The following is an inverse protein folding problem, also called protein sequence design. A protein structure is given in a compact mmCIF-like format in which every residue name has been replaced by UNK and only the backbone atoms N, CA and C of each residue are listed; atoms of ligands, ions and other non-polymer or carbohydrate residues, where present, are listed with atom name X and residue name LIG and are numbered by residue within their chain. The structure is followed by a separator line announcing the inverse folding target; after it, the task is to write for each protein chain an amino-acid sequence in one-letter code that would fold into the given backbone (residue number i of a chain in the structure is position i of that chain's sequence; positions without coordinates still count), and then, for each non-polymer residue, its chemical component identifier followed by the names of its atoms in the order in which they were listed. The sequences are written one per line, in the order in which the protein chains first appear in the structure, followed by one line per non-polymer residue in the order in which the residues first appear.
data_IF_034288043701
#
_entry.id   IF_034288043701
#
_cell.length_a   1.000
_cell.length_b   1.000
_cell.length_c   1.000
_cell.angle_alpha   90.00
_cell.angle_beta   90.00
_cell.angle_gamma   90.00
#
_symmetry.space_group_name_H-M   'P 1'
#
loop_
_entity.id
_entity.type
_entity.pdbx_description
1 polymer ?
#
# COMPACT_ATOMS: atom_id res chain seq x y z
N UNK A 1 9.36 -0.35 -17.13
CA UNK A 1 8.68 1.32 -17.62
C UNK A 1 9.20 2.40 -16.97
N UNK A 2 9.20 3.26 -17.76
CA UNK A 2 10.60 4.01 -18.06
C UNK A 2 9.27 5.06 -17.11
N UNK A 3 10.27 5.89 -15.65
CA UNK A 3 9.69 6.65 -14.55
C UNK A 3 9.41 6.09 -13.60
N UNK A 4 9.37 4.29 -13.76
CA UNK A 4 9.28 3.92 -12.43
C UNK A 4 7.86 4.10 -11.13
N UNK A 5 6.74 4.51 -11.82
CA UNK A 5 5.56 4.79 -11.04
C UNK A 5 4.32 4.00 -12.10
N UNK A 6 4.39 2.88 -12.19
CA UNK A 6 3.37 2.07 -12.69
C UNK A 6 2.73 1.04 -11.45
N UNK A 7 1.74 1.72 -11.02
CA UNK A 7 0.26 1.02 -10.13
C UNK A 7 -0.85 0.56 -11.51
N UNK A 8 -1.27 -0.74 -11.33
CA UNK A 8 -1.84 -1.39 -12.10
C UNK A 8 -2.67 -2.14 -11.44
N UNK A 9 -4.08 -2.46 -11.39
CA UNK A 9 -4.97 -3.05 -10.65
C UNK A 9 -5.82 -3.86 -11.78
N UNK A 10 -6.90 -4.89 -11.24
CA UNK A 10 -7.20 -5.66 -11.58
C UNK A 10 -9.19 -5.48 -11.51
N UNK A 11 -10.02 -5.33 -12.03
CA UNK A 11 -11.28 -5.39 -11.39
C UNK A 11 -12.02 -6.28 -11.61
N UNK A 12 -13.39 -6.57 -11.06
CA UNK A 12 -13.85 -7.70 -10.57
C UNK A 12 -13.80 -9.02 -11.63
N UNK A 13 -14.30 -7.94 -12.60
CA UNK A 13 -15.02 -8.60 -14.26
C UNK A 13 -14.08 -8.27 -15.50
N UNK A 14 -12.52 -7.48 -15.16
CA UNK A 14 -11.83 -7.15 -16.46
C UNK A 14 -10.80 -8.34 -16.82
N UNK A 15 -10.42 -8.80 -17.74
CA UNK A 15 -9.58 -9.71 -18.19
C UNK A 15 -8.38 -9.33 -18.12
N UNK A 16 -7.60 -7.73 -18.23
CA UNK A 16 -6.50 -7.10 -18.36
C UNK A 16 -6.50 -6.38 -17.16
N UNK A 17 -5.14 -6.11 -16.87
CA UNK A 17 -4.84 -5.26 -15.93
C UNK A 17 -4.97 -3.83 -16.56
N UNK A 18 -5.54 -2.46 -15.66
CA UNK A 18 -5.55 -1.58 -15.82
C UNK A 18 -4.51 -0.70 -15.12
N UNK A 19 -4.00 -0.03 -15.81
CA UNK A 19 -2.98 0.83 -15.67
C UNK A 19 -3.63 2.03 -14.56
N UNK A 20 -3.12 2.53 -13.75
CA UNK A 20 -3.47 3.70 -12.72
C UNK A 20 -3.47 4.55 -13.37
N UNK A 21 -3.94 5.91 -14.12
CA UNK A 21 -2.89 7.10 -14.28
C UNK A 21 -2.65 8.07 -13.77
N UNK A 22 -3.56 8.12 -12.24
CA UNK A 22 -2.66 8.85 -10.80
C UNK A 22 -3.23 7.94 -9.68
N UNK A 23 -1.45 7.54 -9.31
CA UNK A 23 -2.24 7.12 -7.70
C UNK A 23 -2.49 7.36 -6.55
N UNK A 24 -2.47 8.82 -6.67
CA UNK A 24 -2.63 9.73 -5.44
C UNK A 24 -3.96 10.09 -5.09
N UNK A 25 -4.77 9.59 -6.61
CA UNK A 25 -6.38 10.08 -6.79
C UNK A 25 -7.08 9.22 -5.52
N UNK A 26 -7.88 9.60 -4.98
CA UNK A 26 -8.83 8.73 -3.75
C UNK A 26 -9.37 7.87 -4.10
N UNK A 27 -9.83 7.20 -5.31
CA UNK A 27 -10.34 6.37 -5.85
C UNK A 27 -9.79 5.73 -6.34
N UNK A 28 -8.55 4.93 -5.83
CA UNK A 28 -7.32 3.90 -6.59
C UNK A 28 -7.66 2.95 -5.26
N UNK A 29 -7.25 1.67 -5.79
CA UNK A 29 -7.52 0.89 -4.77
C UNK A 29 -6.51 0.82 -3.65
N UNK A 30 -5.32 1.61 -3.46
CA UNK A 30 -4.64 1.58 -2.38
C UNK A 30 -4.93 2.46 -1.53
N UNK A 31 -5.92 3.75 -1.94
CA UNK A 31 -6.56 4.73 -0.78
C UNK A 31 -7.49 3.83 -0.10
N UNK A 32 -8.56 3.18 -0.78
CA UNK A 32 -9.69 2.00 0.07
C UNK A 32 -8.83 0.70 1.02
N UNK A 33 -7.67 0.37 -0.21
CA UNK A 33 -7.00 -0.57 0.89
C UNK A 33 -6.54 -0.27 2.37
N UNK A 34 -5.68 0.82 2.38
CA UNK A 34 -5.38 1.62 3.24
C UNK A 34 -6.28 2.07 4.49
N UNK A 35 -7.37 2.62 3.27
CA UNK A 35 -8.60 3.33 4.65
C UNK A 35 -8.94 1.95 5.74
N UNK A 36 -9.33 1.17 4.84
CA UNK A 36 -9.97 0.16 5.97
C UNK A 36 -9.12 -0.29 7.34
N UNK A 37 -7.76 -0.45 7.21
CA UNK A 37 -6.95 -0.60 8.61
C UNK A 37 -6.82 0.43 9.15
N UNK A 38 -6.23 1.92 8.57
CA UNK A 38 -6.33 3.23 9.00
C UNK A 38 -7.43 3.76 9.76
N UNK A 39 -8.71 3.38 9.05
CA UNK A 39 -9.74 3.92 9.62
C UNK A 39 -10.57 3.35 10.25
N UNK A 40 -9.79 1.83 10.83
CA UNK A 40 -11.13 1.14 11.14
C UNK A 40 -11.13 1.81 13.45
N UNK A 41 -12.01 1.61 13.49
CA UNK A 41 -12.64 1.71 14.46
C UNK A 41 -12.08 1.28 15.67
N UNK A 42 -12.21 -0.17 15.42
CA UNK A 42 -11.35 -1.32 16.36
C UNK A 42 -10.00 -1.47 16.22
N UNK A 43 -9.01 -0.31 16.26
CA UNK A 43 -7.74 -0.05 16.33
C UNK A 43 -6.78 -0.92 17.25
N UNK A 44 -7.49 -1.84 18.47
CA UNK A 44 -6.71 -2.76 18.78
C UNK A 44 -6.43 -3.63 18.30
N UNK A 45 -6.78 -4.25 17.15
CA UNK A 45 -6.81 -5.22 16.76
C UNK A 45 -5.98 -5.07 15.54
N UNK A 46 -5.74 -4.04 14.97
CA UNK A 46 -5.15 -3.60 13.64
C UNK A 46 -3.60 -3.42 14.08
N UNK A 47 -2.72 -4.29 13.29
CA UNK A 47 -1.30 -4.58 12.88
C UNK A 47 -1.05 -3.90 12.01
N UNK A 48 0.15 -2.54 11.80
CA UNK A 48 0.73 -2.28 10.56
C UNK A 48 2.58 -2.12 10.92
N UNK A 49 2.82 -2.59 9.99
CA UNK A 49 4.29 -3.08 9.49
C UNK A 49 4.78 -2.13 8.55
N UNK A 50 5.26 -0.62 7.90
CA UNK A 50 5.49 -0.65 7.28
C UNK A 50 7.41 -0.25 7.58
N UNK A 51 7.54 -0.83 5.89
CA UNK A 51 9.26 -1.15 5.87
C UNK A 51 9.36 -0.33 4.59
N UNK A 52 11.18 0.48 4.72
CA UNK A 52 11.36 1.49 3.64
C UNK A 52 12.92 2.24 3.99
N UNK A 53 13.53 1.47 2.87
CA UNK A 53 14.98 2.28 2.82
C UNK A 53 15.27 3.74 2.82
N UNK A 54 14.32 4.71 2.16
CA UNK A 54 14.07 5.46 2.98
C UNK A 54 12.49 6.31 3.59
N UNK A 55 12.11 6.18 4.93
CA UNK A 55 11.36 6.28 5.54
C UNK A 55 10.59 7.91 5.32
N UNK A 56 9.36 8.30 5.66
CA UNK A 56 8.95 9.18 5.71
C UNK A 56 9.74 10.42 6.47
N UNK A 57 10.04 11.85 6.80
CA UNK A 57 10.52 12.58 7.23
C UNK A 57 12.67 12.01 7.56
N UNK A 58 12.79 11.02 6.85
CA UNK A 58 14.67 10.56 7.20
C UNK A 58 14.92 11.54 5.80
N UNK A 59 15.86 12.12 6.24
CA UNK A 59 16.93 12.71 5.02
C UNK A 59 17.99 12.34 4.00
N UNK A 60 18.27 10.82 4.62
CA UNK A 60 18.80 10.15 3.87
C UNK A 60 18.39 8.37 4.30
N UNK A 61 19.05 7.89 2.80
CA UNK A 61 18.68 6.39 2.47
C UNK A 61 19.45 5.74 3.61
N UNK A 62 18.91 4.67 4.24
CA UNK A 62 19.36 3.38 5.33
C UNK A 62 19.87 2.78 3.83
N UNK A 63 21.07 2.27 3.97
CA UNK A 63 21.82 1.46 3.40
C UNK A 63 21.53 -0.32 3.44
N UNK A 64 20.05 -0.35 3.86
CA UNK A 64 19.20 -1.50 3.75
C UNK A 64 18.75 -2.02 2.02
N UNK A 65 18.10 -3.38 2.12
CA UNK A 65 17.62 -3.21 0.87
C UNK A 65 16.77 -2.49 -0.02
N UNK A 66 16.27 -1.81 -1.04
CA UNK A 66 15.83 -1.24 -1.21
C UNK A 66 14.20 -1.51 -1.38
N UNK A 67 13.52 -2.36 -0.64
CA UNK A 67 12.48 -2.84 -0.76
C UNK A 67 11.71 -1.50 0.04
N UNK A 68 10.70 -1.24 -0.20
CA UNK A 68 9.33 -0.70 0.55
C UNK A 68 8.32 -1.45 0.48
N UNK A 69 7.51 -1.20 1.52
CA UNK A 69 6.23 -2.11 1.25
C UNK A 69 5.53 -2.03 3.09
N UNK A 70 4.58 -2.58 3.03
CA UNK A 70 3.33 -2.53 4.31
C UNK A 70 2.77 -4.36 4.57
N UNK A 71 2.92 -4.12 5.78
CA UNK A 71 2.05 -5.83 6.30
C UNK A 71 1.36 -4.81 7.12
N UNK A 72 0.04 -5.61 6.61
CA UNK A 72 -1.38 -5.51 8.00
C UNK A 72 -2.01 -6.88 8.50
N UNK A 73 -2.40 -6.65 9.40
CA UNK A 73 -2.78 -7.72 10.36
C UNK A 73 -3.77 -7.32 10.80
N UNK A 74 -4.53 -8.01 10.43
CA UNK A 74 -6.20 -7.83 11.81
C UNK A 74 -6.85 -9.11 12.22
N UNK A 75 -7.38 -9.20 13.54
CA UNK A 75 -7.95 -10.75 14.13
C UNK A 75 -8.74 -11.51 12.81
N UNK A 76 -8.54 -12.72 13.15
CA UNK A 76 -8.99 -13.88 12.43
C UNK A 76 -8.11 -13.96 11.11
N UNK A 77 -6.91 -14.01 11.10
CA UNK A 77 -5.66 -14.31 10.15
C UNK A 77 -6.36 -13.72 8.88
N UNK A 78 -6.83 -12.58 9.17
CA UNK A 78 -6.84 -11.26 8.06
C UNK A 78 -5.76 -10.34 7.78
N UNK A 79 -5.01 -10.86 7.05
CA UNK A 79 -3.84 -10.00 6.49
C UNK A 79 -3.26 -9.79 5.13
N UNK A 80 -2.38 -8.85 4.74
CA UNK A 80 -1.74 -8.98 3.32
C UNK A 80 -0.73 -8.59 3.64
#
# INVERSE_FOLDING_TARGET
LPAGKSSHYLKPTDADWTAAADIDAQQQPIHSTMNKYLGSGNKANTNIIAYSNYPPHFKFELPMSPGKGVIMAEDNNKGF
#
